data_IF_748671699654
#
_entry.id   IF_748671699654
#
_cell.length_a   1.000
_cell.length_b   1.000
_cell.length_c   1.000
_cell.angle_alpha   90.00
_cell.angle_beta   90.00
_cell.angle_gamma   90.00
#
_symmetry.space_group_name_H-M   'P 1'
#
loop_
_entity.id
_entity.type
_entity.pdbx_description
1 polymer ?
#
# COMPACT_ATOMS: atom_id res chain seq x y z
N UNK A 1 38.87 -74.95 15.02
CA UNK A 1 37.86 -74.91 13.93
C UNK A 1 38.30 -74.11 13.10
N UNK A 2 38.87 -74.07 12.20
CA UNK A 2 39.06 -73.39 11.54
C UNK A 2 40.14 -73.73 9.71
N UNK A 3 39.51 -75.14 9.67
CA UNK A 3 39.60 -75.16 8.38
C UNK A 3 38.34 -75.52 7.06
N UNK A 4 37.49 -74.69 7.15
CA UNK A 4 35.72 -74.84 6.18
C UNK A 4 36.80 -73.83 5.11
N UNK A 5 37.61 -73.47 4.65
CA UNK A 5 37.89 -72.66 3.38
C UNK A 5 38.71 -73.07 2.67
N UNK A 6 39.21 -74.20 2.73
CA UNK A 6 40.28 -74.71 1.93
C UNK A 6 39.43 -75.55 0.43
N UNK A 7 38.36 -75.20 -0.48
CA UNK A 7 37.86 -75.53 -1.27
C UNK A 7 37.44 -74.55 -2.30
N UNK A 8 38.11 -74.63 -3.52
CA UNK A 8 37.42 -73.78 -5.01
C UNK A 8 36.49 -72.83 -4.75
N UNK A 9 35.60 -73.53 -3.79
CA UNK A 9 33.88 -72.89 -3.92
C UNK A 9 34.30 -71.70 -2.78
N UNK A 10 34.97 -71.94 -1.46
CA UNK A 10 35.24 -70.83 -0.39
C UNK A 10 35.57 -69.49 -1.11
N UNK A 11 36.43 -69.62 -1.73
CA UNK A 11 37.63 -68.37 -2.48
C UNK A 11 36.19 -67.67 -3.45
N UNK A 12 35.07 -68.11 -3.71
CA UNK A 12 34.25 -68.09 -4.60
C UNK A 12 33.39 -67.19 -3.67
N UNK A 13 33.02 -67.54 -2.87
CA UNK A 13 31.81 -66.96 -1.82
C UNK A 13 32.26 -65.67 -1.18
N UNK A 14 33.29 -65.83 -0.95
CA UNK A 14 34.04 -64.61 0.00
C UNK A 14 34.24 -63.67 -1.10
N UNK A 15 34.48 -63.72 -2.48
CA UNK A 15 35.11 -62.69 -3.45
C UNK A 15 33.36 -62.05 -4.07
N UNK A 16 32.71 -63.41 -4.04
CA UNK A 16 31.31 -63.13 -4.09
C UNK A 16 30.62 -61.77 -2.99
N UNK A 17 30.98 -61.90 -1.77
CA UNK A 17 31.01 -61.19 -0.66
C UNK A 17 31.28 -59.70 -1.01
N UNK A 18 32.57 -59.50 -0.90
CA UNK A 18 33.25 -58.58 -1.28
C UNK A 18 32.68 -57.85 -1.96
N UNK A 19 32.32 -58.33 -3.59
CA UNK A 19 31.78 -57.70 -4.58
C UNK A 19 30.32 -57.30 -4.61
N UNK A 20 29.71 -58.23 -3.66
CA UNK A 20 28.27 -57.96 -3.05
C UNK A 20 28.13 -56.40 -2.48
N UNK A 21 29.51 -56.09 -1.51
CA UNK A 21 29.55 -54.84 -0.36
C UNK A 21 30.00 -54.11 -1.19
N UNK A 22 30.74 -54.09 -2.11
CA UNK A 22 31.15 -52.89 -3.16
C UNK A 22 29.96 -52.25 -3.68
N UNK A 23 29.42 -53.47 -4.25
CA UNK A 23 28.30 -52.99 -5.38
C UNK A 23 27.48 -52.54 -4.76
N UNK A 24 27.17 -52.79 -3.50
CA UNK A 24 25.87 -52.30 -2.57
C UNK A 24 25.88 -50.48 -1.85
N UNK A 25 27.39 -51.07 -1.77
CA UNK A 25 27.85 -49.41 -1.37
C UNK A 25 27.52 -48.05 -2.33
N UNK A 26 28.06 -48.41 -3.80
CA UNK A 26 28.05 -47.62 -4.97
C UNK A 26 26.49 -47.21 -5.16
N UNK A 27 25.61 -48.67 -5.20
CA UNK A 27 24.08 -48.39 -4.58
C UNK A 27 23.58 -47.40 -4.63
N UNK A 28 23.33 -47.44 -3.10
CA UNK A 28 22.97 -46.93 -2.11
C UNK A 28 23.57 -45.13 -2.55
N UNK A 29 25.01 -45.07 -2.63
CA UNK A 29 25.39 -43.76 -2.74
C UNK A 29 25.11 -42.90 -4.05
N UNK A 30 24.44 -43.85 -5.02
CA UNK A 30 23.95 -43.59 -5.99
C UNK A 30 22.52 -43.33 -5.82
N UNK A 31 21.75 -43.90 -4.89
CA UNK A 31 20.20 -43.83 -4.60
C UNK A 31 20.16 -42.10 -4.16
N UNK A 32 21.01 -42.14 -3.36
CA UNK A 32 21.63 -41.04 -2.16
C UNK A 32 21.57 -39.24 -2.44
N UNK A 33 22.63 -39.62 -3.59
CA UNK A 33 22.17 -38.47 -4.62
C UNK A 33 21.19 -38.26 -5.35
N UNK A 34 20.63 -39.34 -6.10
CA UNK A 34 18.94 -39.00 -6.65
C UNK A 34 18.24 -38.38 -6.03
N UNK A 35 18.25 -38.77 -4.52
CA UNK A 35 17.62 -38.51 -3.48
C UNK A 35 17.46 -37.10 -3.02
N UNK A 36 18.55 -36.19 -3.07
CA UNK A 36 18.80 -34.88 -3.21
C UNK A 36 18.71 -33.95 -4.39
N UNK A 37 19.08 -34.50 -5.60
CA UNK A 37 18.84 -33.97 -6.62
C UNK A 37 17.03 -34.02 -6.54
N UNK A 38 16.32 -34.84 -6.53
CA UNK A 38 14.95 -34.52 -6.65
C UNK A 38 14.31 -33.72 -5.81
N UNK A 39 14.96 -33.67 -4.62
CA UNK A 39 14.52 -32.62 -3.42
C UNK A 39 15.02 -31.00 -3.59
N UNK A 40 15.87 -31.09 -4.72
CA UNK A 40 16.52 -29.92 -4.88
C UNK A 40 15.51 -29.36 -6.61
N UNK A 41 15.45 -30.49 -7.07
CA UNK A 41 14.31 -30.14 -8.26
C UNK A 41 13.40 -29.60 -7.84
N UNK A 42 12.45 -29.84 -6.85
CA UNK A 42 11.06 -29.53 -5.93
C UNK A 42 11.61 -28.14 -5.19
N UNK A 43 12.70 -28.28 -4.46
CA UNK A 43 12.75 -26.89 -3.84
C UNK A 43 12.83 -25.51 -4.87
N UNK A 44 13.30 -25.75 -6.03
CA UNK A 44 13.82 -24.83 -7.27
C UNK A 44 12.52 -24.57 -7.75
N UNK A 45 11.68 -25.62 -8.28
CA UNK A 45 10.59 -25.73 -8.69
C UNK A 45 9.56 -24.41 -7.72
N UNK A 46 9.39 -24.87 -6.67
CA UNK A 46 8.64 -23.99 -5.54
C UNK A 46 8.98 -22.37 -5.73
N UNK A 47 10.89 -22.42 -5.74
CA UNK A 47 11.29 -20.96 -5.90
C UNK A 47 10.79 -20.26 -7.22
N UNK A 48 11.35 -21.18 -7.98
CA UNK A 48 10.78 -20.04 -9.09
C UNK A 48 9.21 -19.65 -9.29
N UNK A 49 8.07 -20.35 -8.66
CA UNK A 49 6.87 -20.15 -8.46
C UNK A 49 7.14 -18.62 -7.41
N UNK A 50 7.15 -18.77 -6.78
CA UNK A 50 7.21 -18.15 -5.38
C UNK A 50 8.16 -16.51 -5.90
N UNK A 51 9.12 -16.69 -7.06
CA UNK A 51 9.47 -15.28 -7.92
C UNK A 51 8.42 -14.62 -8.84
N UNK A 52 7.57 -15.69 -9.45
CA UNK A 52 6.65 -15.18 -10.46
C UNK A 52 5.50 -14.81 -9.87
N UNK A 53 4.97 -15.27 -8.52
CA UNK A 53 3.71 -14.66 -7.65
C UNK A 53 4.20 -13.42 -7.27
N UNK A 54 5.48 -12.75 -6.54
CA UNK A 54 6.28 -11.65 -6.06
C UNK A 54 6.21 -10.97 -6.91
N UNK A 55 6.88 -11.12 -8.41
CA UNK A 55 6.78 -10.02 -9.57
C UNK A 55 5.22 -9.95 -9.88
N UNK A 56 4.30 -10.95 -9.70
CA UNK A 56 3.06 -10.21 -9.99
C UNK A 56 2.41 -9.19 -9.24
N UNK A 57 2.78 -9.79 -7.81
CA UNK A 57 1.56 -8.53 -7.07
C UNK A 57 2.70 -7.59 -7.13
N UNK A 58 3.78 -7.62 -7.07
CA UNK A 58 4.52 -6.22 -7.20
C UNK A 58 4.16 -5.29 -8.62
N UNK A 59 4.07 -5.74 -9.73
CA UNK A 59 3.64 -5.69 -10.73
C UNK A 59 2.01 -5.12 -10.50
N UNK A 60 1.34 -5.61 -10.32
CA UNK A 60 -0.33 -5.41 -9.62
C UNK A 60 -0.18 -4.18 -8.57
N UNK A 61 0.79 -4.20 -7.63
CA UNK A 61 1.06 -3.65 -6.59
C UNK A 61 1.49 -1.84 -7.58
N UNK A 62 2.49 -2.20 -8.43
CA UNK A 62 2.49 -0.79 -8.76
C UNK A 62 2.18 -0.62 -9.75
N UNK A 63 0.82 -0.79 -10.38
CA UNK A 63 -0.23 -0.48 -11.57
C UNK A 63 -1.44 0.31 -10.65
N UNK A 64 -1.61 -0.01 -9.22
CA UNK A 64 -2.92 -0.05 -8.39
C UNK A 64 -2.50 1.11 -7.74
N UNK A 65 -1.17 1.26 -7.58
CA UNK A 65 -1.23 2.30 -6.35
C UNK A 65 -1.31 3.47 -6.11
N UNK A 66 -0.61 3.88 -7.71
CA UNK A 66 -0.91 5.64 -7.87
C UNK A 66 -2.59 6.22 -8.50
N UNK A 67 -3.67 4.94 -8.61
CA UNK A 67 -4.84 5.17 -8.29
C UNK A 67 -5.31 5.30 -7.03
N UNK A 68 -4.69 4.69 -6.10
CA UNK A 68 -5.30 4.50 -4.83
C UNK A 68 -4.65 6.27 -4.64
N UNK A 69 -3.29 6.27 -4.51
CA UNK A 69 -2.70 7.41 -3.74
C UNK A 69 -3.34 9.00 -4.17
N UNK A 70 -4.01 8.62 -5.57
CA UNK A 70 -4.92 9.83 -6.02
C UNK A 70 -6.13 9.87 -5.36
N UNK A 71 -6.89 8.85 -5.05
CA UNK A 71 -8.18 8.19 -4.68
C UNK A 71 -7.69 9.51 -3.09
N UNK A 72 -7.08 8.97 -2.02
CA UNK A 72 -6.52 8.57 -0.76
C UNK A 72 -6.35 10.53 -0.31
N UNK A 73 -5.75 11.53 -1.66
CA UNK A 73 -5.61 12.60 -1.77
C UNK A 73 -6.82 13.58 -2.11
N UNK A 74 -8.04 12.67 -2.50
CA UNK A 74 -9.24 13.53 -2.80
C UNK A 74 -9.92 13.99 -1.61
N UNK A 75 -10.34 15.12 -1.25
CA UNK A 75 -11.51 15.57 -0.14
C UNK A 75 -12.86 14.87 -0.54
N UNK A 76 -13.34 14.82 0.79
CA UNK A 76 -14.43 13.82 0.38
C UNK A 76 -15.86 14.40 0.07
N UNK A 77 -15.42 16.23 0.21
CA UNK A 77 -16.36 16.88 -0.58
C UNK A 77 -16.51 16.37 -2.47
N UNK A 78 -15.60 15.94 -2.90
CA UNK A 78 -15.59 15.56 -3.78
C UNK A 78 -16.27 14.22 -4.41
N UNK A 79 -16.73 13.38 -3.68
CA UNK A 79 -17.57 12.25 -3.71
C UNK A 79 -19.41 12.81 -4.07
N UNK A 80 -19.75 13.66 -3.63
CA UNK A 80 -21.44 14.43 -4.02
C UNK A 80 -21.04 15.21 -5.21
N UNK A 81 -22.18 14.69 -6.20
CA UNK A 81 -22.38 15.29 -7.01
C UNK A 81 -22.22 16.39 -7.32
N UNK A 82 -22.71 17.17 -6.44
CA UNK A 82 -22.93 18.46 -5.76
C UNK A 82 -22.14 19.28 -4.49
N UNK A 83 -21.24 20.07 -4.61
CA UNK A 83 -20.86 20.32 -3.12
C UNK A 83 -20.68 21.79 -2.63
N UNK A 84 -20.65 22.26 -1.76
CA UNK A 84 -20.10 23.85 -1.20
C UNK A 84 -18.68 23.91 -1.31
N UNK A 85 -18.08 24.28 -2.10
CA UNK A 85 -16.51 24.59 -1.99
C UNK A 85 -16.43 25.45 -0.46
N UNK A 86 -15.08 24.90 0.35
CA UNK A 86 -15.43 26.39 1.73
C UNK A 86 -14.60 27.50 1.50
N UNK A 87 -14.35 28.05 0.78
CA UNK A 87 -14.08 29.21 0.12
C UNK A 87 -14.60 29.68 -0.95
N UNK A 88 -15.41 30.47 -1.37
CA UNK A 88 -15.88 31.29 -2.65
C UNK A 88 -15.22 32.60 -2.35
N UNK A 89 -14.79 33.09 -3.33
CA UNK A 89 -14.24 34.23 -3.11
C UNK A 89 -15.40 34.95 -4.85
N UNK A 90 -15.25 36.27 -4.60
CA UNK A 90 -15.82 36.99 -5.30
C UNK A 90 -14.51 38.01 -5.85
N UNK A 91 -14.73 38.26 -7.35
CA UNK A 91 -14.30 39.12 -8.17
C UNK A 91 -14.31 40.61 -7.13
N UNK A 92 -15.62 40.76 -6.75
CA UNK A 92 -15.22 42.05 -6.20
C UNK A 92 -14.88 42.00 -4.72
N UNK A 93 -14.18 41.20 -4.04
CA UNK A 93 -14.02 41.37 -3.04
C UNK A 93 -14.88 40.82 -1.61
N UNK A 94 -16.35 40.57 -2.40
CA UNK A 94 -17.32 39.92 -0.88
C UNK A 94 -16.97 38.42 -0.89
N UNK A 95 -17.20 38.08 0.30
CA UNK A 95 -17.31 36.43 0.29
C UNK A 95 -18.70 36.23 0.78
N UNK A 96 -19.46 35.12 -0.13
CA UNK A 96 -20.60 34.35 0.06
C UNK A 96 -20.71 33.83 1.34
N UNK A 97 -21.87 33.47 1.94
CA UNK A 97 -22.38 33.15 2.91
C UNK A 97 -22.35 31.40 2.55
N UNK A 98 -21.75 30.51 3.21
CA UNK A 98 -21.31 29.10 3.09
C UNK A 98 -23.43 28.40 2.82
N UNK A 99 -23.41 27.72 1.88
CA UNK A 99 -24.25 27.02 1.21
C UNK A 99 -24.86 28.25 -0.09
N UNK A 100 -24.23 29.19 -0.36
CA UNK A 100 -25.07 29.63 -1.73
C UNK A 100 -24.23 29.66 -3.20
N UNK A 101 -22.82 28.76 -3.25
CA UNK A 101 -22.38 28.33 -4.23
C UNK A 101 -22.48 26.91 -4.34
N UNK A 102 -22.86 26.05 -5.09
CA UNK A 102 -22.71 25.15 -5.30
C UNK A 102 -21.36 25.06 -6.89
N UNK A 103 -20.59 23.65 -6.66
CA UNK A 103 -19.63 22.97 -8.14
C UNK A 103 -19.67 21.99 -7.95
N UNK A 104 -19.85 21.42 -9.08
CA UNK A 104 -19.86 20.03 -10.07
C UNK A 104 -18.95 19.43 -8.71
N UNK A 105 -19.02 18.09 -9.17
CA UNK A 105 -17.70 17.26 -8.68
C UNK A 105 -16.86 16.93 -9.56
N UNK A 106 -15.72 17.14 -8.90
CA UNK A 106 -14.66 17.03 -10.76
C UNK A 106 -14.72 15.37 -11.09
N UNK A 107 -15.46 14.43 -10.55
CA UNK A 107 -15.58 12.78 -10.49
C UNK A 107 -16.66 12.72 -11.44
N UNK A 108 -17.52 13.61 -12.05
CA UNK A 108 -18.85 13.43 -12.86
C UNK A 108 -18.30 13.14 -14.45
N UNK A 109 -17.29 13.71 -14.56
CA UNK A 109 -16.28 13.40 -16.05
C UNK A 109 -15.21 13.02 -16.20
N UNK A 110 -14.91 11.92 -14.67
CA UNK A 110 -13.75 11.50 -14.78
C UNK A 110 -13.89 10.02 -15.27
N UNK A 111 -12.78 9.50 -16.26
CA UNK A 111 -12.95 8.46 -16.64
C UNK A 111 -12.17 7.75 -15.91
N UNK A 112 -12.77 6.59 -15.86
CA UNK A 112 -12.67 5.53 -14.59
C UNK A 112 -11.90 4.31 -15.20
N UNK A 113 -10.83 3.79 -14.71
CA UNK A 113 -9.98 2.45 -15.28
C UNK A 113 -11.35 1.58 -15.18
N UNK A 114 -11.30 0.26 -16.08
CA UNK A 114 -11.87 -1.02 -16.45
C UNK A 114 -12.42 -1.96 -15.09
N UNK A 115 -11.86 -1.37 -14.05
CA UNK A 115 -11.41 -2.26 -12.78
C UNK A 115 -11.83 -1.16 -11.60
N UNK A 116 -12.26 -0.05 -11.77
CA UNK A 116 -13.23 0.81 -10.82
C UNK A 116 -14.50 0.92 -11.34
N UNK A 117 -15.61 0.17 -10.75
CA UNK A 117 -16.92 0.18 -11.45
C UNK A 117 -17.63 1.62 -10.99
N UNK A 118 -17.67 1.78 -9.47
CA UNK A 118 -18.33 3.33 -9.48
C UNK A 118 -17.46 3.91 -8.07
N UNK A 119 -17.82 5.11 -8.23
CA UNK A 119 -17.60 5.90 -6.84
C UNK A 119 -18.89 6.52 -5.90
N UNK A 120 -18.53 5.74 -4.74
CA UNK A 120 -19.63 6.18 -4.16
C UNK A 120 -19.46 7.17 -2.68
N UNK A 121 -20.87 7.08 -2.00
CA UNK A 121 -20.19 7.88 -1.21
C UNK A 121 -21.62 7.43 0.06
N UNK A 122 -21.30 7.31 1.04
CA UNK A 122 -22.55 6.68 2.31
C UNK A 122 -22.15 7.47 3.72
N UNK A 123 -23.50 7.79 4.07
CA UNK A 123 -23.79 9.01 5.56
C UNK A 123 -25.08 8.29 5.91
N UNK A 124 -25.02 8.49 7.22
CA UNK A 124 -26.01 8.56 8.30
C UNK A 124 -27.36 9.21 7.38
N UNK A 125 -27.07 10.63 7.07
CA UNK A 125 -27.58 11.83 6.59
C UNK A 125 -27.97 11.64 4.90
N UNK A 126 -26.98 11.01 4.17
CA UNK A 126 -27.16 11.30 2.35
C UNK A 126 -27.40 10.16 2.25
N UNK A 127 -27.88 8.83 2.75
CA UNK A 127 -27.71 7.54 2.08
C UNK A 127 -26.82 7.35 1.10
N UNK A 128 -27.36 6.34 -0.16
CA UNK A 128 -26.33 6.00 -0.44
C UNK A 128 -26.21 7.46 -1.70
N UNK A 129 -25.42 7.88 -2.54
CA UNK A 129 -24.57 8.75 -3.45
C UNK A 129 -23.49 8.51 -4.23
N UNK A 130 -23.85 9.12 -5.78
CA UNK A 130 -22.73 8.91 -6.36
C UNK A 130 -22.59 9.88 -7.12
N UNK A 131 -21.13 10.28 -7.05
CA UNK A 131 -20.94 11.86 -7.72
C UNK A 131 -21.47 11.87 -9.51
N UNK A 132 -21.41 10.38 -9.77
CA UNK A 132 -21.60 10.25 -11.11
C UNK A 132 -23.12 9.98 -11.33
N UNK A 133 -23.86 10.03 -10.43
CA UNK A 133 -25.88 9.96 -10.48
C UNK A 133 -26.03 11.46 -9.72
N UNK A 134 -26.43 12.57 -9.94
CA UNK A 134 -26.46 13.41 -9.46
C UNK A 134 -28.57 12.90 -9.18
N UNK A 135 -29.10 13.74 -8.05
CA UNK A 135 -30.54 13.79 -7.58
C UNK A 135 -31.27 14.11 -8.70
N UNK A 136 -32.01 13.58 -9.15
CA UNK A 136 -33.71 14.49 -10.20
C UNK A 136 -33.79 15.43 -10.00
N UNK A 137 -33.68 16.10 -8.78
CA UNK A 137 -33.74 17.97 -8.90
C UNK A 137 -32.48 18.73 -9.21
N UNK A 138 -31.63 18.26 -9.33
CA UNK A 138 -30.30 18.89 -10.25
C UNK A 138 -29.92 18.43 -11.24
N UNK A 139 -30.49 17.51 -11.79
CA UNK A 139 -30.06 17.08 -13.50
C UNK A 139 -30.27 17.43 -14.41
N UNK A 140 -31.34 18.50 -14.33
CA UNK A 140 -31.50 19.45 -15.39
C UNK A 140 -30.47 20.50 -15.43
N UNK A 141 -30.36 21.39 -13.92
CA UNK A 141 -29.43 22.75 -14.20
C UNK A 141 -27.70 21.91 -14.11
N UNK A 142 -27.49 20.61 -14.13
CA UNK A 142 -26.44 19.95 -14.31
C UNK A 142 -25.72 20.01 -15.64
N UNK A 143 -27.27 19.14 -16.12
CA UNK A 143 -26.93 18.77 -17.87
C UNK A 143 -26.67 20.42 -18.57
N UNK A 144 -27.31 21.67 -18.15
CA UNK A 144 -27.51 22.73 -18.96
C UNK A 144 -26.03 23.85 -18.63
N UNK A 145 -25.23 23.00 -17.31
CA UNK A 145 -24.35 24.20 -17.20
C UNK A 145 -23.02 23.39 -17.16
N UNK A 146 -22.92 22.62 -17.22
CA UNK A 146 -21.65 21.17 -17.86
C UNK A 146 -22.01 20.20 -18.68
N UNK A 147 -21.13 20.13 -19.82
CA UNK A 147 -21.56 19.10 -20.83
C UNK A 147 -21.02 18.36 -20.11
N UNK A 148 -21.72 16.77 -19.92
CA UNK A 148 -21.59 15.82 -19.24
C UNK A 148 -21.03 14.64 -20.18
N UNK A 149 -19.94 14.21 -20.14
CA UNK A 149 -18.92 13.65 -20.95
C UNK A 149 -19.33 11.98 -20.96
N UNK A 150 -20.54 11.69 -19.84
CA UNK A 150 -20.78 10.17 -19.62
C UNK A 150 -21.91 10.08 -21.13
N UNK A 151 -21.67 8.49 -21.70
CA UNK A 151 -22.86 7.95 -22.18
C UNK A 151 -24.34 7.45 -20.92
N UNK A 152 -24.92 8.16 -22.08
CA UNK A 152 -26.36 7.66 -21.23
C UNK A 152 -26.62 6.18 -20.59
N UNK A 153 -25.48 5.37 -21.80
CA UNK A 153 -25.69 4.03 -21.36
C UNK A 153 -24.98 3.57 -20.04
N UNK A 154 -23.93 4.45 -19.76
CA UNK A 154 -22.77 4.14 -18.76
C UNK A 154 -23.69 4.70 -17.57
N UNK A 155 -24.02 5.86 -17.28
CA UNK A 155 -24.93 6.14 -16.60
C UNK A 155 -25.69 5.65 -15.84
N UNK A 156 -26.87 4.47 -16.89
CA UNK A 156 -28.14 3.86 -16.43
C UNK A 156 -27.66 2.73 -15.94
N UNK A 157 -26.16 2.30 -16.34
CA UNK A 157 -25.16 1.04 -15.71
C UNK A 157 -24.72 0.81 -14.20
N UNK A 158 -24.51 2.36 -14.03
CA UNK A 158 -24.12 3.19 -12.76
C UNK A 158 -25.08 3.39 -11.77
N UNK A 159 -26.50 3.68 -12.33
CA UNK A 159 -27.99 3.29 -11.50
C UNK A 159 -27.91 2.10 -10.77
N UNK A 160 -27.57 1.33 -11.84
CA UNK A 160 -28.24 -0.58 -11.46
C UNK A 160 -26.98 -0.48 -10.84
N UNK A 161 -25.97 -0.68 -11.16
CA UNK A 161 -24.92 -1.22 -9.92
C UNK A 161 -25.11 -0.41 -8.16
N UNK A 162 -25.62 1.11 -8.26
CA UNK A 162 -26.03 1.82 -6.85
C UNK A 162 -27.23 1.23 -6.51
N UNK A 163 -28.22 0.57 -7.23
CA UNK A 163 -29.14 0.04 -6.62
C UNK A 163 -28.86 -0.94 -6.11
N UNK A 164 -27.99 -2.43 -6.54
CA UNK A 164 -27.42 -3.39 -6.43
C UNK A 164 -26.81 -3.16 -5.12
N UNK A 165 -25.95 -2.48 -4.84
CA UNK A 165 -25.43 -2.41 -4.13
C UNK A 165 -26.36 -2.04 -2.78
N UNK A 166 -26.94 -0.68 -2.80
CA UNK A 166 -28.27 -0.23 -1.99
C UNK A 166 -29.33 -1.56 -1.38
N UNK A 167 -29.31 -2.38 -2.43
CA UNK A 167 -29.88 -3.42 -1.98
C UNK A 167 -29.40 -4.62 -1.19
N UNK A 168 -28.18 -4.92 -1.19
CA UNK A 168 -27.29 -5.76 -0.32
C UNK A 168 -26.54 -4.96 0.59
N UNK A 169 -26.62 -3.58 0.61
CA UNK A 169 -25.75 -3.19 1.96
C UNK A 169 -26.50 -2.38 2.22
N UNK A 170 -26.82 -2.49 4.17
CA UNK A 170 -27.36 -0.91 4.76
C UNK A 170 -26.08 -0.35 5.08
N UNK A 171 -26.51 0.88 4.57
CA UNK A 171 -25.95 1.88 5.20
C UNK A 171 -25.02 1.93 6.63
N UNK A 172 -25.83 1.46 7.40
CA UNK A 172 -25.67 1.73 8.96
C UNK A 172 -24.98 0.26 9.20
N UNK A 173 -24.86 -0.88 8.40
CA UNK A 173 -23.90 -1.98 8.74
C UNK A 173 -22.56 -1.25 8.37
N UNK A 174 -22.64 -0.89 6.85
CA UNK A 174 -21.01 -0.74 6.24
C UNK A 174 -20.24 0.47 7.24
N UNK A 175 -21.38 1.24 7.74
CA UNK A 175 -20.57 2.55 8.70
C UNK A 175 -19.92 1.67 9.85
N UNK A 176 -20.86 0.70 10.82
CA UNK A 176 -20.08 0.26 11.64
C UNK A 176 -19.11 -0.36 11.62
N UNK A 177 -18.96 -1.38 10.20
CA UNK A 177 -17.60 -2.21 9.93
C UNK A 177 -16.81 -1.55 9.67
N UNK A 178 -16.61 -0.34 9.38
CA UNK A 178 -15.52 0.50 9.26
C UNK A 178 -14.99 1.38 10.13
N UNK A 179 -15.91 1.76 10.89
CA UNK A 179 -15.59 2.43 12.45
C UNK A 179 -15.30 1.17 13.03
N UNK A 180 -15.35 0.01 13.19
CA UNK A 180 -14.97 -1.10 14.04
C UNK A 180 -13.61 -1.96 13.19
N UNK A 181 -13.50 -1.91 11.46
CA UNK A 181 -12.09 -2.13 11.21
C UNK A 181 -11.23 -0.96 11.61
N UNK A 182 -11.66 0.63 11.65
CA UNK A 182 -10.50 1.61 11.91
C UNK A 182 -9.70 1.53 13.35
N UNK A 183 -11.04 0.72 14.49
CA UNK A 183 -10.04 0.81 15.44
C UNK A 183 -9.63 -0.54 15.81
N UNK A 184 -9.69 -1.69 15.13
CA UNK A 184 -8.28 -2.84 15.10
C UNK A 184 -7.50 -2.05 14.18
N UNK A 185 -7.32 -1.13 13.41
CA UNK A 185 -5.80 -0.54 12.57
C UNK A 185 -5.54 0.07 13.34
N UNK A 186 -5.71 0.68 14.18
CA UNK A 186 -5.39 2.11 15.27
C UNK A 186 -5.15 1.39 16.35
N UNK A 187 -5.16 0.16 16.65
CA UNK A 187 -5.23 -1.19 17.71
C UNK A 187 -3.70 -1.42 17.41
N UNK A 188 -3.60 -2.42 16.21
CA UNK A 188 -2.69 -2.61 15.43
C UNK A 188 -1.24 -1.55 15.39
N UNK A 189 -1.70 -0.50 15.34
CA UNK A 189 -0.47 0.67 15.25
C UNK A 189 0.11 1.00 16.32
N UNK A 190 -0.58 0.51 17.12
CA UNK A 190 0.02 0.92 18.57
C UNK A 190 -0.07 2.14 19.04
N UNK A 191 -0.86 2.47 17.79
CA UNK A 191 -1.47 4.61 18.41
C UNK A 191 -2.72 4.36 19.70
N UNK A 192 -2.47 3.76 21.08
CA UNK A 192 -3.27 4.08 22.12
C UNK A 192 -3.42 5.76 22.32
N UNK A 193 -4.72 5.35 21.81
CA UNK A 193 -5.70 6.88 21.61
C UNK A 193 -5.42 7.62 23.18
N UNK A 194 -4.19 7.48 23.94
CA UNK A 194 -4.14 8.21 25.09
C UNK A 194 -4.94 9.77 24.72
N UNK A 195 -6.21 9.62 25.01
CA UNK A 195 -7.09 10.34 25.83
C UNK A 195 -6.79 11.19 27.10
N UNK A 196 -5.60 11.79 26.88
CA UNK A 196 -4.76 11.95 28.34
C UNK A 196 -3.93 13.26 27.84
N UNK A 197 -4.42 13.92 27.33
CA UNK A 197 -3.51 15.59 27.57
C UNK A 197 -4.74 16.34 27.06
N UNK A 198 -5.74 16.92 28.00
CA UNK A 198 -6.63 17.61 28.44
C UNK A 198 -5.97 19.04 28.94
N UNK A 199 -5.01 19.39 27.91
CA UNK A 199 -4.17 20.85 28.62
C UNK A 199 -5.57 21.71 27.95
N UNK A 200 -6.29 21.94 29.71
CA UNK A 200 -6.50 23.37 29.41
C UNK A 200 -5.90 24.69 28.72
N UNK A 201 -6.90 25.43 28.01
CA UNK A 201 -6.12 26.56 27.47
C UNK A 201 -6.09 27.88 28.91
N UNK A 202 -5.06 27.78 29.61
CA UNK A 202 -4.87 28.86 30.70
C UNK A 202 -5.16 29.91 29.76
N UNK A 203 -5.76 30.48 30.12
CA UNK A 203 -6.63 32.10 29.69
C UNK A 203 -5.55 33.18 30.54
N UNK A 204 -4.41 33.30 29.84
CA UNK A 204 -3.80 34.70 30.12
C UNK A 204 -3.31 35.41 29.22
N UNK A 205 -4.31 36.41 28.98
CA UNK A 205 -4.07 37.69 28.46
C UNK A 205 -4.33 39.13 29.03
N UNK A 206 -3.95 39.36 30.08
CA UNK A 206 -3.72 40.93 30.51
C UNK A 206 -2.87 41.16 29.31
N UNK A 207 -3.78 42.60 28.64
CA UNK A 207 -3.72 43.01 27.90
C UNK A 207 -4.20 45.04 28.25
N UNK A 208 -3.43 45.52 29.43
CA UNK A 208 -3.51 46.74 29.93
C UNK A 208 -2.91 47.36 28.58
N UNK A 209 -3.53 48.65 28.27
CA UNK A 209 -2.83 50.17 27.70
C UNK A 209 -1.94 49.87 27.04
N UNK A 210 -2.38 50.57 25.82
CA UNK A 210 -1.29 51.31 24.78
C UNK A 210 -1.71 52.00 23.89
N UNK A 211 -2.89 53.31 23.89
CA UNK A 211 -2.66 54.19 23.20
C UNK A 211 -1.38 54.49 22.11
N UNK A 212 -1.43 54.31 20.98
CA UNK A 212 -0.57 54.99 19.94
C UNK A 212 -1.08 55.13 19.18
N UNK A 213 -1.40 56.58 18.58
CA UNK A 213 -1.87 57.72 17.10
C UNK A 213 -1.18 57.23 15.92
N UNK A 214 -1.90 57.27 14.78
CA UNK A 214 -1.99 57.23 13.46
C UNK A 214 -0.21 58.10 13.18
N UNK A 215 0.77 57.71 12.37
CA UNK A 215 1.35 58.15 10.85
C UNK A 215 1.84 57.18 10.07
N UNK A 216 1.59 57.38 8.42
CA UNK A 216 1.80 56.99 7.31
C UNK A 216 3.31 57.53 7.85
N UNK A 217 4.37 56.99 7.08
CA UNK A 217 4.79 56.88 5.43
C UNK A 217 5.27 55.93 4.50
N UNK A 218 5.20 55.31 3.71
CA UNK A 218 5.96 55.25 2.71
C UNK A 218 7.12 54.15 2.78
N UNK A 219 7.67 53.37 1.60
CA UNK A 219 8.57 52.88 0.93
C UNK A 219 9.55 52.06 1.78
N UNK A 220 9.99 50.57 1.70
CA UNK A 220 10.93 50.44 2.13
C UNK A 220 11.41 48.89 2.20
N UNK A 221 11.85 48.18 1.32
CA UNK A 221 11.75 46.73 0.87
C UNK A 221 12.19 46.20 2.29
N UNK A 222 12.21 44.77 2.68
CA UNK A 222 13.23 43.98 2.91
C UNK A 222 12.86 42.69 3.49
N UNK A 223 12.67 41.14 2.90
CA UNK A 223 12.46 39.76 3.73
C UNK A 223 12.52 39.16 4.64
N UNK A 224 11.14 38.52 4.25
CA UNK A 224 11.31 36.92 5.19
C UNK A 224 10.33 36.02 4.55
N UNK A 225 10.63 35.26 3.35
CA UNK A 225 11.33 34.10 3.61
C UNK A 225 10.80 32.88 4.63
N UNK A 226 9.81 31.86 4.64
CA UNK A 226 9.26 31.66 5.24
C UNK A 226 8.18 30.17 5.22
N UNK A 227 8.06 29.85 3.49
CA UNK A 227 7.16 28.45 2.94
C UNK A 227 7.72 28.11 1.64
N UNK A 228 8.96 27.47 1.96
CA UNK A 228 9.62 26.76 1.06
C UNK A 228 11.06 26.00 1.45
N UNK A 229 10.88 24.69 1.81
CA UNK A 229 11.40 23.30 1.92
C UNK A 229 10.98 22.41 2.99
N UNK A 230 9.90 21.67 2.40
CA UNK A 230 9.70 20.61 2.65
C UNK A 230 9.32 19.42 1.92
N UNK A 231 10.11 19.33 1.21
CA UNK A 231 10.22 17.90 -0.17
C UNK A 231 11.64 17.87 -0.80
N UNK A 232 12.51 17.61 -0.46
CA UNK A 232 13.51 16.90 -0.94
C UNK A 232 14.25 16.19 -0.48
N UNK A 233 14.89 15.05 -0.85
CA UNK A 233 15.38 14.34 -1.12
C UNK A 233 16.54 13.78 0.75
N UNK A 234 16.10 12.31 0.84
CA UNK A 234 16.72 11.73 1.82
C UNK A 234 16.34 11.14 2.71
N UNK A 235 16.33 9.50 2.13
CA UNK A 235 16.26 8.43 2.47
C UNK A 235 16.22 7.18 1.56
N UNK A 236 16.96 7.34 0.24
CA UNK A 236 17.09 6.03 -0.39
C UNK A 236 18.50 5.43 -0.41
N UNK A 237 19.37 6.21 0.24
CA UNK A 237 20.83 6.37 -0.04
C UNK A 237 21.71 5.11 1.13
N UNK A 238 20.66 5.72 2.49
CA UNK A 238 21.27 5.00 3.95
C UNK A 238 21.01 3.11 3.29
N UNK A 239 20.01 2.63 3.00
CA UNK A 239 19.56 1.46 2.95
C UNK A 239 21.02 0.60 1.98
N UNK A 240 20.94 1.49 0.96
CA UNK A 240 21.54 1.33 0.07
C UNK A 240 23.47 1.06 0.59
N UNK A 241 23.84 1.97 1.29
CA UNK A 241 25.35 2.08 2.08
C UNK A 241 25.26 0.97 3.39
N UNK A 242 24.36 0.75 3.86
CA UNK A 242 24.18 -0.59 4.94
C UNK A 242 24.26 -1.74 4.43
N UNK A 243 23.53 -2.16 3.29
CA UNK A 243 23.51 -3.22 2.39
C UNK A 243 24.87 -3.37 1.42
N UNK A 244 25.90 -2.88 1.19
CA UNK A 244 26.64 -2.87 0.68
C UNK A 244 28.05 -2.92 1.86
N UNK A 245 28.10 -2.73 3.13
CA UNK A 245 28.77 -2.74 4.00
C UNK A 245 28.66 -4.51 4.38
N UNK A 246 27.30 -4.66 4.68
CA UNK A 246 27.06 -6.01 5.51
C UNK A 246 27.87 -7.32 4.15
N UNK A 247 27.21 -6.83 2.70
CA UNK A 247 28.08 -8.03 1.49
C UNK A 247 29.43 -7.99 1.78
N UNK A 248 30.43 -6.60 2.45
CA UNK A 248 31.87 -6.68 2.45
C UNK A 248 32.60 -7.71 3.46
N UNK A 249 31.86 -7.47 4.47
CA UNK A 249 31.86 -8.44 5.46
C UNK A 249 31.63 -10.09 5.56
N UNK A 250 30.38 -10.37 4.91
CA UNK A 250 30.44 -11.77 4.51
C UNK A 250 31.39 -12.13 3.32
N UNK A 251 31.93 -11.35 2.63
CA UNK A 251 33.04 -12.02 1.54
C UNK A 251 34.43 -12.42 2.59
N UNK A 252 34.90 -11.42 3.56
CA UNK A 252 35.75 -11.35 4.08
C UNK A 252 35.72 -12.64 5.37
N UNK A 253 34.39 -12.59 5.66
CA UNK A 253 34.21 -13.94 6.51
C UNK A 253 34.59 -15.04 5.92
N UNK A 254 34.18 -15.50 4.79
CA UNK A 254 34.03 -16.54 3.84
C UNK A 254 35.87 -16.93 3.63
N UNK A 255 35.84 -15.58 3.25
CA UNK A 255 37.81 -15.95 2.93
C UNK A 255 38.62 -16.48 4.17
N UNK A 256 38.25 -16.45 5.54
CA UNK A 256 39.07 -17.09 6.39
C UNK A 256 38.66 -18.38 7.11
N UNK A 257 37.13 -19.08 6.90
CA UNK A 257 36.94 -20.19 6.75
C UNK A 257 37.74 -20.85 5.96
N UNK A 258 37.92 -20.22 4.65
CA UNK A 258 38.65 -21.57 3.63
C UNK A 258 40.38 -21.46 3.90
N UNK A 259 40.91 -20.38 4.65
CA UNK A 259 42.22 -20.16 4.98
C UNK A 259 42.72 -21.05 6.11
N UNK A 260 41.61 -21.26 7.25
CA UNK A 260 41.76 -22.18 8.23
C UNK A 260 41.64 -23.39 7.84
N UNK A 261 40.92 -23.83 6.59
CA UNK A 261 40.96 -25.34 5.99
C UNK A 261 41.89 -25.92 5.77
N UNK A 262 43.05 -24.85 4.73
CA UNK A 262 44.41 -24.89 4.24
C UNK A 262 45.60 -25.44 5.19
N UNK A 263 45.52 -24.97 6.43
CA UNK A 263 46.77 -24.92 7.39
C UNK A 263 46.28 -25.88 8.32
N UNK A 264 45.13 -26.58 8.19
CA UNK A 264 45.22 -28.14 9.49
C UNK A 264 45.72 -28.87 8.77
N UNK A 265 46.94 -29.90 9.56
CA UNK A 265 47.83 -30.87 9.26
C UNK A 265 46.75 -32.02 9.14
#
# INVERSE_FOLDING_TARGET
>A
MRSWLGGKRGGLLLFMLIAAVMTGGLAWATLASLRVERERAQARADAELFEKFRLALWRLDSYVFPFLAKEASRPYNHYQALYTPPVALMKQGGSWTYCKVYQPSPLINEELPSWVLLHFQTSKELQWCSPQLPPSASQSWLESTVPLVCSPELLQQRARLLESLRSHLEPTVLIKLVEEQERQMAFSLGISSTEENRVEPQVGNDLKDSNFNNSTPQVGNRVQSGFNNVIKGGRFDSDQQARASQKAQIDNSTKQVFQQQIEAP
#
